data_IF_686783141388
#
_entry.id   IF_686783141388
#
_cell.length_a   1.000
_cell.length_b   1.000
_cell.length_c   1.000
_cell.angle_alpha   90.00
_cell.angle_beta   90.00
_cell.angle_gamma   90.00
#
_symmetry.space_group_name_H-M   'P 1'
#
loop_
_entity.id
_entity.type
_entity.pdbx_description
1 polymer ?
#
# COMPACT_ATOMS: atom_id res chain seq x y z
N UNK A 1 -12.76 9.51 -9.71
CA UNK A 1 -12.78 8.23 -8.82
C UNK A 1 -13.51 8.57 -7.84
N UNK A 2 -14.77 7.82 -7.35
CA UNK A 2 -15.31 8.21 -6.42
C UNK A 2 -14.10 7.53 -4.67
N UNK A 3 -14.63 8.12 -3.48
CA UNK A 3 -13.67 6.94 -2.52
C UNK A 3 -14.15 5.92 -2.25
N UNK A 4 -15.40 4.99 -2.88
CA UNK A 4 -15.40 4.02 -2.89
C UNK A 4 -15.49 3.08 -4.33
N UNK A 5 -14.88 3.76 -5.11
CA UNK A 5 -14.40 2.98 -6.38
C UNK A 5 -13.60 1.98 -6.13
N UNK A 6 -13.87 1.01 -6.26
CA UNK A 6 -12.54 -0.46 -6.27
C UNK A 6 -11.18 0.54 -6.44
N UNK A 7 -10.29 -0.08 -5.88
CA UNK A 7 -8.71 0.50 -6.45
C UNK A 7 -8.03 -0.74 -6.93
N UNK A 8 -7.49 -1.98 -6.22
CA UNK A 8 -7.41 -3.33 -6.31
C UNK A 8 -8.04 -4.46 -5.34
N UNK A 9 -8.18 -5.67 -6.05
CA UNK A 9 -8.15 -6.90 -5.40
C UNK A 9 -6.80 -7.37 -5.86
N UNK A 10 -6.49 -8.06 -3.84
CA UNK A 10 -5.44 -8.87 -3.48
C UNK A 10 -5.84 -10.04 -2.93
N UNK A 11 -5.31 -10.73 -3.52
CA UNK A 11 -5.83 -12.12 -3.24
C UNK A 11 -4.81 -12.86 -2.02
N UNK A 12 -5.66 -13.28 -1.21
CA UNK A 12 -4.81 -14.17 0.30
C UNK A 12 -5.22 -15.32 0.29
N UNK A 13 -4.21 -15.84 1.20
CA UNK A 13 -4.58 -17.38 1.29
C UNK A 13 -5.67 -17.97 2.08
N UNK A 14 -5.78 -17.77 2.99
CA UNK A 14 -7.56 -17.72 4.19
C UNK A 14 -6.97 -18.75 4.73
N UNK A 15 -7.85 -19.19 5.92
CA UNK A 15 -7.69 -20.40 7.02
C UNK A 15 -8.50 -21.68 6.14
N UNK A 16 -9.42 -21.81 5.22
CA UNK A 16 -10.02 -22.80 4.60
C UNK A 16 -10.09 -22.62 3.02
N UNK A 17 -9.93 -23.55 1.81
CA UNK A 17 -10.28 -23.65 0.60
C UNK A 17 -9.51 -22.73 0.40
N UNK A 18 -10.11 -22.05 -1.38
CA UNK A 18 -9.28 -21.33 -2.57
C UNK A 18 -9.00 -19.79 -1.76
N UNK A 19 -8.15 -19.42 -2.54
CA UNK A 19 -7.59 -17.97 -1.95
C UNK A 19 -9.11 -16.83 -2.23
N UNK A 20 -8.86 -16.11 -0.86
CA UNK A 20 -10.07 -14.98 -1.00
C UNK A 20 -9.88 -13.53 -1.79
N UNK A 21 -9.93 -13.15 -2.60
CA UNK A 21 -9.71 -11.85 -3.38
C UNK A 21 -10.53 -10.44 -1.76
N UNK A 22 -9.30 -9.83 -1.70
CA UNK A 22 -9.57 -8.87 -0.66
C UNK A 22 -9.94 -7.64 -1.68
N UNK A 23 -10.82 -6.48 -1.79
CA UNK A 23 -11.32 -5.28 -2.34
C UNK A 23 -10.55 -4.46 -1.38
N UNK A 24 -9.93 -3.56 -2.04
CA UNK A 24 -9.71 -2.08 -1.54
C UNK A 24 -10.80 -1.22 -2.26
N UNK A 25 -10.94 -0.21 -1.53
CA UNK A 25 -11.22 1.18 -2.01
C UNK A 25 -10.91 2.42 -2.41
N UNK A 26 -10.58 3.15 -2.96
CA UNK A 26 -9.65 4.38 -3.25
C UNK A 26 -9.37 5.26 -2.32
N UNK A 27 -10.20 5.78 -1.96
CA UNK A 27 -9.89 6.96 -0.66
C UNK A 27 -9.60 6.27 0.62
N UNK A 28 -10.43 5.20 1.35
CA UNK A 28 -10.02 4.65 2.71
C UNK A 28 -8.94 4.30 2.49
N UNK A 29 -8.62 3.83 1.71
CA UNK A 29 -6.93 2.74 1.46
C UNK A 29 -5.77 3.75 0.91
N UNK A 30 -6.13 4.65 0.31
CA UNK A 30 -4.94 5.96 0.01
C UNK A 30 -4.58 6.80 1.35
N UNK A 31 -5.86 7.14 1.93
CA UNK A 31 -5.49 7.96 3.40
C UNK A 31 -4.61 7.22 4.24
N UNK A 32 -5.14 5.80 4.53
CA UNK A 32 -4.77 4.92 5.23
C UNK A 32 -2.66 5.08 5.06
N UNK A 33 -2.94 4.23 3.79
CA UNK A 33 -1.21 4.04 3.43
C UNK A 33 -0.62 5.28 3.44
N UNK A 34 -1.07 6.30 3.22
CA UNK A 34 -0.19 7.74 3.12
C UNK A 34 -0.06 7.90 4.37
N UNK A 35 -1.09 8.32 5.46
CA UNK A 35 -1.17 8.55 7.11
C UNK A 35 -0.67 7.71 7.73
N UNK A 36 -0.43 6.11 7.46
CA UNK A 36 0.71 5.44 8.46
C UNK A 36 2.30 5.54 8.05
N UNK A 37 2.53 5.98 6.75
CA UNK A 37 3.64 6.07 5.93
C UNK A 37 4.27 7.17 6.50
N UNK A 38 3.44 8.37 6.32
CA UNK A 38 3.80 9.71 7.06
C UNK A 38 4.32 9.22 8.30
N UNK A 39 3.54 8.87 9.31
CA UNK A 39 3.31 8.81 10.52
C UNK A 39 4.57 7.71 11.83
N UNK A 40 4.31 6.70 10.97
CA UNK A 40 4.67 5.91 11.53
C UNK A 40 6.49 5.21 10.75
N UNK A 41 6.73 5.56 9.80
CA UNK A 41 7.88 5.76 9.19
C UNK A 41 8.27 6.90 9.47
N UNK A 42 8.04 7.80 9.80
CA UNK A 42 8.45 9.20 10.33
C UNK A 42 8.89 9.71 8.63
N UNK A 43 8.36 9.71 7.55
CA UNK A 43 8.97 10.14 6.67
C UNK A 43 9.01 11.76 6.17
N UNK A 44 10.37 12.12 5.91
CA UNK A 44 10.42 13.61 5.50
C UNK A 44 10.88 13.73 4.20
N UNK A 45 10.68 14.83 3.86
CA UNK A 45 10.27 15.24 2.28
C UNK A 45 12.21 15.19 1.97
N UNK A 46 12.21 14.58 0.98
CA UNK A 46 14.14 14.03 0.40
C UNK A 46 14.23 12.88 1.04
N UNK A 47 13.58 12.18 1.93
CA UNK A 47 14.06 10.51 2.08
C UNK A 47 14.29 9.63 1.01
N UNK A 48 15.08 8.91 0.96
CA UNK A 48 15.03 7.40 0.23
C UNK A 48 14.19 6.38 1.23
N UNK A 49 12.95 5.35 0.71
CA UNK A 49 12.31 4.93 1.10
C UNK A 49 12.79 3.06 0.73
N UNK A 50 13.02 2.39 1.59
CA UNK A 50 13.25 1.12 0.99
C UNK A 50 12.80 0.22 1.73
N UNK A 51 11.71 -0.44 1.09
CA UNK A 51 10.49 -1.55 1.09
C UNK A 51 11.37 -2.84 0.34
N UNK A 52 11.09 -3.69 1.15
CA UNK A 52 12.20 -4.93 0.50
C UNK A 52 11.24 -6.10 0.05
N UNK A 53 9.13 -5.77 0.51
CA UNK A 53 8.50 -6.43 0.34
C UNK A 53 8.10 -6.45 -1.16
N UNK A 54 8.06 -7.88 -1.95
CA UNK A 54 7.57 -7.69 -3.05
C UNK A 54 5.85 -7.08 -3.24
N UNK A 55 5.83 -6.84 -4.83
CA UNK A 55 4.28 -6.02 -5.03
C UNK A 55 2.94 -6.68 -5.05
N UNK A 56 3.54 -8.33 -5.10
CA UNK A 56 2.59 -9.17 -4.49
C UNK A 56 2.24 -9.66 -3.69
N UNK A 57 2.13 -9.04 -2.03
CA UNK A 57 2.38 -8.53 -0.89
C UNK A 57 1.60 -7.40 -0.34
N UNK A 58 0.28 -7.44 0.61
CA UNK A 58 -0.08 -6.12 0.88
C UNK A 58 1.12 -4.90 1.56
N UNK A 59 2.32 -5.40 2.16
CA UNK A 59 3.13 -4.46 2.40
C UNK A 59 3.44 -4.25 1.40
N UNK A 60 3.61 -4.91 -0.05
CA UNK A 60 4.34 -4.52 -1.40
C UNK A 60 3.60 -2.55 -1.91
N UNK A 61 2.56 -3.25 -1.63
CA UNK A 61 1.12 -2.59 -2.43
C UNK A 61 1.32 -1.30 -1.41
N UNK A 62 1.02 -1.36 -0.16
CA UNK A 62 0.48 0.00 0.61
C UNK A 62 1.98 0.89 1.29
N UNK A 63 3.20 -0.24 0.84
CA UNK A 63 4.48 0.93 1.71
C UNK A 63 5.59 0.50 0.50
N UNK A 64 5.65 -0.44 -0.72
CA UNK A 64 6.75 0.15 -1.08
C UNK A 64 5.84 0.68 -2.53
N UNK A 65 4.57 1.13 -2.81
CA UNK A 65 3.99 1.35 -4.29
C UNK A 65 3.05 3.18 -3.09
N UNK A 66 1.82 2.59 -2.65
CA UNK A 66 1.34 3.73 -2.24
C UNK A 66 1.08 4.61 -1.43
N UNK A 67 1.90 4.15 -0.40
CA UNK A 67 2.32 5.33 0.52
C UNK A 67 3.12 6.23 0.71
N UNK A 68 4.41 5.85 -0.05
CA UNK A 68 5.68 6.60 -0.31
C UNK A 68 5.37 7.37 -1.19
N UNK A 69 4.53 6.95 -2.46
CA UNK A 69 4.13 7.69 -3.92
C UNK A 69 3.27 8.73 -3.79
N UNK A 70 2.13 8.24 -2.82
CA UNK A 70 1.33 9.20 -1.92
C UNK A 70 1.94 10.47 -1.65
N UNK A 71 3.04 10.07 -0.65
CA UNK A 71 3.58 11.14 0.05
C UNK A 71 4.78 11.82 -0.78
N UNK A 72 5.32 11.61 -1.74
CA UNK A 72 5.64 12.17 -3.00
C UNK A 72 7.15 11.72 -2.23
N UNK A 73 7.38 10.69 -2.01
CA UNK A 73 8.63 10.05 -1.69
C UNK A 73 9.59 9.29 -2.30
N UNK A 74 10.81 8.99 -2.63
CA UNK A 74 11.35 8.12 -3.87
C UNK A 74 11.55 6.54 -3.17
N UNK A 75 11.12 5.93 -3.42
CA UNK A 75 10.96 4.39 -3.26
C UNK A 75 11.85 3.53 -4.03
N UNK A 76 12.62 2.65 -3.60
CA UNK A 76 13.25 1.50 -4.19
C UNK A 76 12.71 0.42 -4.73
N UNK A 77 12.52 -0.44 -5.76
CA UNK A 77 11.85 -1.35 -6.26
C UNK A 77 13.13 -2.29 -6.40
N UNK A 78 13.10 -3.51 -5.79
CA UNK A 78 13.85 -4.67 -5.73
C UNK A 78 13.41 -5.79 -6.20
#
# INVERSE_FOLDING_TARGET
MNAEDPLFILYTSGSTGKPKGVLHTTGGYLVYAATTFRYVFDYHPGDIYWCTADVGWVTGHSYLLYGPLACGATTLMF
#
